data_IF_050668649896
#
_entry.id   IF_050668649896
#
_cell.length_a   1.000
_cell.length_b   1.000
_cell.length_c   1.000
_cell.angle_alpha   90.00
_cell.angle_beta   90.00
_cell.angle_gamma   90.00
#
_symmetry.space_group_name_H-M   'P 1'
#
loop_
_entity.id
_entity.type
_entity.pdbx_description
1 polymer ?
#
# COMPACT_ATOMS: atom_id res chain seq x y z
N UNK A 1 19.89 0.77 -3.62
CA UNK A 1 18.91 1.20 -3.14
C UNK A 1 18.91 3.01 -2.40
N UNK A 2 18.02 3.84 -2.64
CA UNK A 2 17.49 5.17 -1.52
C UNK A 2 16.54 4.72 -0.38
N UNK A 3 16.90 4.97 0.58
CA UNK A 3 15.46 4.94 1.70
C UNK A 3 15.14 6.02 2.09
N UNK A 4 13.97 6.14 2.19
CA UNK A 4 13.11 6.97 3.26
C UNK A 4 12.61 5.83 4.63
N UNK A 5 13.62 6.00 5.56
CA UNK A 5 12.67 4.97 6.78
C UNK A 5 13.45 5.90 8.24
N UNK A 6 12.85 6.75 8.41
CA UNK A 6 13.06 7.35 9.96
C UNK A 6 12.65 6.40 11.21
N UNK A 7 12.33 5.03 11.35
CA UNK A 7 12.05 4.27 12.24
C UNK A 7 13.07 3.34 12.08
N UNK A 8 14.10 3.18 11.05
CA UNK A 8 15.19 2.10 10.83
C UNK A 8 14.61 0.78 11.06
N UNK A 9 12.97 0.47 10.72
CA UNK A 9 13.16 -0.88 10.72
C UNK A 9 13.14 -1.68 9.70
N UNK A 10 12.69 -0.79 8.24
CA UNK A 10 13.88 -1.42 6.85
C UNK A 10 14.94 -1.41 6.71
N UNK A 11 15.95 -0.41 7.36
CA UNK A 11 17.14 -0.01 6.90
C UNK A 11 17.37 -1.48 8.00
N UNK A 12 17.12 -1.66 9.08
CA UNK A 12 17.74 -2.84 9.83
C UNK A 12 17.69 -4.33 9.38
N UNK A 13 16.12 -4.40 8.77
CA UNK A 13 15.90 -5.86 7.62
C UNK A 13 16.89 -5.99 6.57
N UNK A 14 17.47 -4.76 5.77
CA UNK A 14 17.87 -4.22 4.87
C UNK A 14 20.03 -4.44 5.10
N UNK A 15 20.47 -4.26 6.23
CA UNK A 15 21.53 -4.37 6.84
C UNK A 15 22.20 -5.93 7.11
N UNK A 16 20.65 -6.96 7.97
CA UNK A 16 21.23 -8.04 8.14
C UNK A 16 21.06 -9.17 6.98
N UNK A 17 20.56 -8.65 5.89
CA UNK A 17 20.58 -9.35 4.30
C UNK A 17 21.67 -8.88 3.52
N UNK A 18 22.23 -8.36 4.14
CA UNK A 18 23.56 -8.03 3.16
C UNK A 18 23.80 -7.32 2.28
N UNK A 19 22.10 -6.26 2.00
CA UNK A 19 21.82 -5.47 0.93
C UNK A 19 22.18 -4.25 0.84
N UNK A 20 23.14 -3.95 -0.08
CA UNK A 20 23.57 -2.27 -0.02
C UNK A 20 22.35 -1.29 -0.05
N UNK A 21 22.58 0.01 0.21
CA UNK A 21 21.41 0.98 0.86
C UNK A 21 22.20 2.61 0.82
N UNK A 22 21.45 3.52 0.90
CA UNK A 22 21.95 4.52 1.15
C UNK A 22 20.62 5.17 1.62
N UNK A 23 20.74 6.41 2.59
CA UNK A 23 19.61 6.96 3.21
C UNK A 23 19.04 8.00 1.41
N UNK A 24 18.19 8.44 1.58
CA UNK A 24 17.82 9.37 0.60
C UNK A 24 18.29 10.45 0.90
N UNK A 25 18.04 11.60 1.83
CA UNK A 25 18.67 12.70 1.75
C UNK A 25 20.52 12.82 2.13
N UNK A 26 20.60 11.52 1.46
CA UNK A 26 22.62 11.72 1.02
C UNK A 26 22.86 12.03 -0.31
N UNK A 27 23.25 13.11 -0.54
CA UNK A 27 23.35 13.60 -1.80
C UNK A 27 24.33 12.26 -2.73
N UNK A 28 24.72 11.81 -2.23
CA UNK A 28 25.62 10.86 -2.55
C UNK A 28 25.41 9.91 -4.12
N UNK A 29 24.16 10.28 -4.09
CA UNK A 29 23.60 8.90 -5.43
C UNK A 29 22.19 9.86 -5.75
N UNK A 30 22.75 10.52 -7.31
CA UNK A 30 21.73 11.06 -8.21
C UNK A 30 20.92 9.39 -9.07
N UNK A 31 19.90 9.34 -8.97
CA UNK A 31 19.07 8.31 -9.36
C UNK A 31 18.94 6.86 -8.61
N UNK A 32 18.39 5.87 -9.47
CA UNK A 32 18.10 5.11 -8.56
C UNK A 32 16.61 4.55 -7.78
N UNK A 33 16.38 3.17 -7.35
CA UNK A 33 15.13 2.92 -6.81
C UNK A 33 15.47 3.40 -6.00
N UNK A 34 13.87 4.35 -5.37
CA UNK A 34 13.77 4.76 -3.75
C UNK A 34 12.73 3.76 -3.62
N UNK A 35 12.70 3.35 -2.16
CA UNK A 35 12.14 2.79 -1.30
C UNK A 35 11.87 3.50 0.52
N UNK A 36 10.16 3.86 0.41
CA UNK A 36 10.28 3.90 1.13
C UNK A 36 9.34 3.42 2.58
N UNK A 37 10.07 3.17 3.88
CA UNK A 37 9.07 2.82 4.88
C UNK A 37 7.85 2.85 5.26
N UNK A 38 7.19 2.48 6.43
CA UNK A 38 6.31 2.71 6.81
C UNK A 38 6.68 4.32 7.89
N UNK A 39 5.04 4.81 7.49
CA UNK A 39 4.85 6.24 8.09
C UNK A 39 4.88 6.06 9.28
N UNK A 40 5.55 7.45 9.56
CA UNK A 40 5.99 6.96 11.51
C UNK A 40 4.93 7.77 12.32
N UNK A 41 4.83 7.56 13.34
CA UNK A 41 4.41 7.76 14.45
C UNK A 41 4.68 9.02 14.66
N UNK A 42 5.82 9.22 14.83
CA UNK A 42 6.86 10.81 15.46
C UNK A 42 7.29 11.18 13.89
N UNK A 43 7.68 12.57 13.76
CA UNK A 43 8.68 13.01 12.82
C UNK A 43 7.82 12.74 11.22
N UNK A 44 6.59 12.58 11.38
CA UNK A 44 5.63 12.54 9.95
C UNK A 44 6.12 14.15 8.92
N UNK A 45 6.55 15.20 9.58
CA UNK A 45 7.13 16.43 8.72
C UNK A 45 7.97 15.86 7.94
N UNK A 46 8.93 15.43 8.35
CA UNK A 46 10.67 15.09 7.84
C UNK A 46 10.13 13.96 7.08
N UNK A 47 9.48 12.98 7.62
CA UNK A 47 9.06 12.12 5.98
C UNK A 47 8.25 12.39 4.93
N UNK A 48 7.23 13.22 5.31
CA UNK A 48 6.47 13.87 4.35
C UNK A 48 7.56 15.29 2.93
N UNK A 49 8.16 15.03 4.26
CA UNK A 49 9.29 16.33 2.96
C UNK A 49 10.30 15.15 1.82
N UNK A 50 10.65 14.37 2.80
CA UNK A 50 11.56 13.20 1.88
C UNK A 50 10.68 12.77 1.34
N UNK A 51 9.51 12.14 1.42
CA UNK A 51 8.44 11.84 0.03
C UNK A 51 8.03 12.82 -1.17
N UNK A 52 7.75 14.23 -0.41
CA UNK A 52 7.87 14.74 -1.57
C UNK A 52 8.80 15.58 -2.51
N UNK A 53 9.74 15.15 -1.99
CA UNK A 53 11.04 15.17 -2.91
C UNK A 53 11.51 14.11 -3.50
N UNK A 54 11.05 12.99 -2.78
CA UNK A 54 11.26 11.32 -4.02
C UNK A 54 10.15 11.58 -4.86
N UNK A 55 9.54 11.97 -4.60
CA UNK A 55 8.24 12.16 -5.48
C UNK A 55 8.47 13.30 -6.71
N UNK A 56 9.28 14.08 -6.24
CA UNK A 56 10.07 14.76 -7.91
C UNK A 56 10.88 14.40 -8.10
N UNK A 57 11.85 13.68 -7.86
CA UNK A 57 12.73 12.34 -8.19
C UNK A 57 11.65 11.92 -9.55
N UNK A 58 11.03 10.76 -9.29
CA UNK A 58 10.24 10.07 -9.88
C UNK A 58 9.28 10.62 -10.87
N UNK A 59 8.99 12.34 -10.76
CA UNK A 59 8.34 12.96 -11.82
C UNK A 59 9.07 13.13 -13.10
N UNK A 60 10.57 13.06 -12.99
CA UNK A 60 11.62 12.72 -13.78
C UNK A 60 12.17 11.85 -14.38
N UNK A 61 11.45 10.60 -13.92
CA UNK A 61 12.09 9.16 -14.52
C UNK A 61 12.13 8.23 -13.46
N UNK A 62 12.60 8.88 -12.61
CA UNK A 62 13.04 7.77 -11.04
C UNK A 62 11.71 6.90 -11.31
N UNK A 63 12.21 5.68 -9.84
CA UNK A 63 10.97 4.75 -9.56
C UNK A 63 11.00 4.91 -8.29
N UNK A 64 9.99 4.64 -7.93
CA UNK A 64 9.77 4.86 -5.86
C UNK A 64 8.60 3.48 -5.31
N UNK A 65 9.04 2.64 -4.68
CA UNK A 65 7.65 1.80 -3.70
C UNK A 65 7.78 2.35 -2.92
N UNK A 66 6.85 2.60 -2.12
CA UNK A 66 6.52 3.07 -0.85
C UNK A 66 5.42 1.82 -0.13
N UNK A 67 5.95 1.40 0.82
CA UNK A 67 5.34 -0.09 1.54
C UNK A 67 4.37 0.65 2.24
N UNK A 68 3.79 -0.12 2.98
CA UNK A 68 3.01 0.17 4.40
C UNK A 68 1.95 1.21 4.38
N UNK A 69 1.57 1.98 3.11
CA UNK A 69 0.66 3.18 3.06
C UNK A 69 -0.51 3.15 4.05
N UNK A 70 -0.30 4.04 4.57
CA UNK A 70 -1.22 4.19 5.63
C UNK A 70 -2.93 4.43 5.37
N UNK A 71 -3.97 4.25 6.42
CA UNK A 71 -4.85 4.32 6.09
C UNK A 71 -5.49 4.58 7.38
N UNK A 72 -6.80 5.83 7.36
CA UNK A 72 -7.67 5.98 8.86
C UNK A 72 -8.68 5.32 9.05
N UNK A 73 -8.48 4.41 10.14
CA UNK A 73 -10.20 4.02 10.31
C UNK A 73 -11.07 4.81 9.99
N UNK A 74 -12.14 4.63 9.18
CA UNK A 74 -13.00 5.25 8.53
C UNK A 74 -14.27 5.18 10.18
N UNK A 75 -14.77 6.59 11.01
CA UNK A 75 -15.64 6.63 12.22
C UNK A 75 -16.67 5.54 11.96
N UNK A 76 -17.08 4.75 12.75
CA UNK A 76 -18.59 4.22 12.61
C UNK A 76 -19.56 4.95 12.62
N UNK A 77 -20.15 4.43 11.53
CA UNK A 77 -21.83 5.00 11.32
C UNK A 77 -22.13 6.26 10.88
N UNK A 78 -22.21 6.77 9.54
CA UNK A 78 -22.88 7.92 9.02
C UNK A 78 -21.63 9.06 8.78
N UNK A 79 -20.23 9.21 9.09
CA UNK A 79 -19.62 9.95 8.96
C UNK A 79 -19.35 9.85 7.35
N UNK A 80 -19.20 10.85 6.44
CA UNK A 80 -18.80 11.15 5.04
C UNK A 80 -17.20 10.33 5.12
N UNK A 81 -16.45 9.53 4.09
CA UNK A 81 -15.18 9.36 4.60
C UNK A 81 -14.45 10.19 3.78
N UNK A 82 -13.50 10.86 4.68
CA UNK A 82 -12.40 12.16 4.48
C UNK A 82 -11.52 11.38 3.62
N UNK A 83 -11.31 12.09 2.59
CA UNK A 83 -9.91 11.85 1.95
C UNK A 83 -8.81 11.76 2.10
N UNK A 84 -8.36 10.92 2.95
CA UNK A 84 -7.12 10.93 3.62
C UNK A 84 -6.04 11.26 2.55
N UNK A 85 -5.18 12.09 2.08
CA UNK A 85 -3.98 12.45 1.47
C UNK A 85 -3.32 11.67 2.74
N UNK A 86 -2.35 11.21 1.99
CA UNK A 86 -0.95 10.68 2.42
C UNK A 86 -0.65 11.76 1.66
N UNK A 87 -0.01 12.83 2.47
CA UNK A 87 0.97 13.89 1.56
C UNK A 87 2.18 13.11 0.73
N UNK A 88 3.04 13.18 -0.44
CA UNK A 88 3.06 12.60 -1.30
C UNK A 88 2.38 11.39 -2.28
N UNK A 89 1.30 10.95 -1.99
CA UNK A 89 0.60 10.23 -3.35
C UNK A 89 0.10 11.00 -4.32
N UNK A 90 0.29 10.07 -5.41
CA UNK A 90 0.16 11.05 -6.60
C UNK A 90 -1.33 11.29 -6.34
N UNK A 91 -2.44 10.62 -5.82
CA UNK A 91 -3.42 11.12 -5.76
C UNK A 91 -4.16 10.58 -4.52
N UNK A 92 -5.31 11.56 -3.92
CA UNK A 92 -5.91 11.37 -2.71
C UNK A 92 -6.58 10.24 -2.93
N UNK A 93 -6.09 9.32 -1.74
CA UNK A 93 -6.55 8.20 -1.94
C UNK A 93 -7.47 8.12 -0.56
N UNK A 94 -9.04 7.67 -0.60
CA UNK A 94 -9.76 7.34 0.64
C UNK A 94 -8.93 5.79 0.91
N UNK A 95 -8.76 5.52 2.24
CA UNK A 95 -8.35 4.22 2.80
C UNK A 95 -8.82 4.02 3.59
N UNK A 96 -9.59 2.91 2.88
CA UNK A 96 -10.70 2.00 4.02
C UNK A 96 -10.13 1.30 5.34
N UNK A 97 -10.08 1.18 6.14
CA UNK A 97 -9.83 -0.10 7.08
C UNK A 97 -10.10 -1.25 6.88
N UNK A 98 -9.21 -2.58 7.23
CA UNK A 98 -9.42 -4.13 6.98
C UNK A 98 -11.10 -3.92 7.93
N UNK A 99 -10.69 -3.79 9.03
CA UNK A 99 -12.05 -3.73 10.00
C UNK A 99 -12.96 -3.09 9.81
N UNK A 100 -13.42 -2.38 9.33
CA UNK A 100 -14.35 -1.54 8.50
C UNK A 100 -15.24 -2.48 7.49
N UNK A 101 -15.41 -3.83 7.28
CA UNK A 101 -16.12 -5.06 6.80
C UNK A 101 -17.47 -4.92 7.92
N UNK A 102 -18.45 -4.13 8.38
CA UNK A 102 -19.60 -4.39 8.03
C UNK A 102 -20.45 -5.68 7.74
N UNK A 103 -19.80 -6.30 7.10
CA UNK A 103 -20.34 -7.58 7.03
C UNK A 103 -19.77 -8.48 7.86
N UNK A 104 -20.63 -8.45 8.83
CA UNK A 104 -20.72 -9.83 9.35
C UNK A 104 -20.69 -10.76 8.81
N UNK A 105 -20.90 -10.81 7.34
CA UNK A 105 -21.55 -12.03 6.44
C UNK A 105 -21.00 -12.42 5.13
N UNK A 106 -19.70 -11.26 5.21
CA UNK A 106 -18.55 -10.94 3.82
C UNK A 106 -17.21 -10.05 4.47
N UNK A 107 -16.25 -10.83 4.72
CA UNK A 107 -15.23 -10.48 4.84
C UNK A 107 -15.03 -9.37 3.65
N UNK A 108 -14.08 -8.91 3.35
CA UNK A 108 -13.96 -8.63 1.61
C UNK A 108 -13.01 -9.29 1.40
N UNK A 109 -13.41 -10.18 -0.07
CA UNK A 109 -12.23 -11.24 -0.50
C UNK A 109 -10.99 -10.08 -0.91
N UNK A 110 -10.12 -9.82 -0.24
CA UNK A 110 -8.69 -9.46 -1.36
C UNK A 110 -8.41 -10.50 -2.50
N UNK A 111 -8.02 -9.73 -3.78
CA UNK A 111 -7.47 -10.98 -4.49
C UNK A 111 -6.60 -10.57 -4.67
N UNK A 112 -5.22 -11.11 -5.11
CA UNK A 112 -4.07 -11.23 -5.69
C UNK A 112 -4.16 -11.96 -7.29
N UNK A 113 -3.34 -10.73 -8.21
CA UNK A 113 -3.51 -10.77 -9.63
C UNK A 113 -2.19 -12.02 -9.71
N UNK A 114 -1.64 -12.89 -11.18
CA UNK A 114 -0.76 -13.09 -11.58
C UNK A 114 0.14 -11.85 -11.86
N UNK A 115 1.50 -11.80 -10.98
CA UNK A 115 2.54 -10.98 -11.19
C UNK A 115 3.80 -11.42 -10.64
N UNK A 116 4.91 -10.36 -10.93
CA UNK A 116 6.33 -11.23 -10.82
C UNK A 116 6.51 -10.31 -9.50
N UNK A 117 5.72 -10.01 -9.06
CA UNK A 117 5.53 -8.90 -7.20
C UNK A 117 5.05 -10.17 -6.16
N UNK A 118 4.62 -11.46 -6.71
CA UNK A 118 3.97 -12.37 -6.01
C UNK A 118 4.63 -13.77 -6.89
N UNK A 119 5.51 -13.67 -7.44
CA UNK A 119 6.28 -14.50 -8.28
C UNK A 119 6.58 -15.95 -6.67
N UNK A 120 6.67 -17.08 -6.62
CA UNK A 120 6.97 -18.12 -5.60
C UNK A 120 5.26 -18.66 -4.35
N UNK A 121 4.12 -17.13 -4.56
CA UNK A 121 3.04 -17.39 -3.97
C UNK A 121 1.75 -17.39 -4.65
N UNK A 122 0.80 -17.89 -4.22
CA UNK A 122 -0.12 -18.04 -4.50
C UNK A 122 -0.81 -16.96 -5.49
N UNK A 123 -1.75 -17.17 -6.48
CA UNK A 123 -2.21 -15.87 -7.03
C UNK A 123 -3.04 -16.75 -8.34
N UNK A 124 -3.77 -15.87 -9.00
CA UNK A 124 -5.10 -15.78 -9.39
C UNK A 124 -6.57 -15.92 -8.81
N UNK A 125 -6.17 -15.82 -7.70
CA UNK A 125 -7.16 -16.39 -6.17
C UNK A 125 -7.27 -15.36 -5.33
N UNK A 126 -8.12 -15.40 -3.92
CA UNK A 126 -8.65 -14.67 -3.28
C UNK A 126 -7.41 -15.19 -2.55
N UNK A 127 -7.21 -13.77 -1.60
CA UNK A 127 -6.15 -13.94 -0.92
C UNK A 127 -5.97 -15.12 0.46
N UNK A 128 -5.30 -16.29 0.00
CA UNK A 128 -5.21 -17.28 1.05
C UNK A 128 -4.15 -16.96 2.50
N UNK A 129 -4.37 -18.09 3.71
CA UNK A 129 -3.79 -18.28 4.79
C UNK A 129 -2.27 -18.03 4.62
N UNK A 130 -1.60 -18.47 3.65
CA UNK A 130 -0.09 -17.65 3.51
C UNK A 130 0.28 -16.36 3.65
N UNK A 131 -0.76 -15.44 3.38
CA UNK A 131 -0.76 -13.76 3.50
C UNK A 131 -1.08 -13.42 4.38
N UNK A 132 -1.47 -14.30 5.34
CA UNK A 132 -2.34 -13.79 7.05
C UNK A 132 -1.67 -12.51 7.26
N UNK A 133 0.04 -12.60 7.61
CA UNK A 133 0.61 -11.83 8.26
C UNK A 133 0.59 -10.91 7.76
N UNK A 134 0.81 -10.46 6.50
CA UNK A 134 1.24 -9.72 5.78
C UNK A 134 -0.22 -9.13 4.93
N UNK A 135 -1.48 -9.66 5.69
CA UNK A 135 -2.64 -8.96 5.19
C UNK A 135 -2.95 -7.72 5.10
N UNK A 136 -3.29 -7.15 4.10
CA UNK A 136 -3.00 -5.17 4.01
C UNK A 136 -4.37 -4.86 5.01
N UNK A 137 -4.08 -3.81 6.40
CA UNK A 137 -4.81 -3.28 6.97
C UNK A 137 -5.79 -2.07 6.42
N UNK A 138 -5.40 -1.56 5.66
CA UNK A 138 -6.20 -0.48 4.38
C UNK A 138 -6.05 -1.18 3.39
N UNK A 139 -6.98 -0.51 2.42
CA UNK A 139 -6.86 -0.72 1.22
C UNK A 139 -7.37 0.83 0.32
N UNK A 140 -6.61 1.46 -0.77
CA UNK A 140 -6.36 2.47 -1.48
C UNK A 140 -7.69 2.44 -2.42
N UNK A 141 -8.46 3.44 -2.56
CA UNK A 141 -9.78 3.48 -3.67
C UNK A 141 -8.91 4.03 -4.68
N UNK A 142 -9.11 3.23 -5.84
CA UNK A 142 -8.49 3.41 -6.98
C UNK A 142 -9.20 4.49 -7.48
N UNK A 143 -8.53 5.28 -8.53
CA UNK A 143 -8.55 6.44 -8.97
C UNK A 143 -8.45 6.38 -10.54
N UNK A 144 -6.84 5.82 -10.40
CA UNK A 144 -5.61 5.27 -11.75
C UNK A 144 -4.73 4.45 -11.59
N UNK A 145 -3.94 4.13 -12.27
CA UNK A 145 -3.10 2.91 -12.26
C UNK A 145 -3.30 1.83 -12.53
N UNK A 146 -2.64 0.59 -12.23
CA UNK A 146 -2.63 -0.73 -12.39
C UNK A 146 -2.88 -1.74 -11.36
N UNK A 147 -4.33 -2.12 -10.94
CA UNK A 147 -4.14 -2.88 -10.06
C UNK A 147 -3.29 -4.19 -9.70
N UNK A 148 -2.86 -4.33 -8.84
CA UNK A 148 -1.90 -5.79 -9.11
C UNK A 148 -2.86 -6.38 -7.90
N UNK A 149 -3.14 -6.40 -6.79
CA UNK A 149 -3.84 -6.48 -5.59
C UNK A 149 -4.93 -5.91 -4.98
N UNK A 150 -6.25 -6.21 -4.82
CA UNK A 150 -7.17 -5.52 -4.61
C UNK A 150 -8.41 -6.00 -3.95
N UNK A 151 -9.05 -5.12 -3.66
CA UNK A 151 -10.78 -5.84 -3.42
C UNK A 151 -11.67 -4.73 -4.51
N UNK A 152 -13.17 -5.73 -4.19
CA UNK A 152 -14.23 -4.98 -4.91
C UNK A 152 -15.14 -5.03 -3.70
N UNK A 153 -16.10 -3.94 -3.71
CA UNK A 153 -16.64 -3.89 -2.26
C UNK A 153 -17.87 -2.69 -2.57
N UNK A 154 -19.23 -2.95 -1.87
CA UNK A 154 -19.98 -1.81 -2.07
C UNK A 154 -20.27 -1.27 -0.77
N UNK A 155 -20.38 -0.27 -1.16
CA UNK A 155 -21.04 1.17 0.10
C UNK A 155 -22.26 0.97 0.66
N UNK A 156 -21.85 -0.06 2.33
CA UNK A 156 -22.69 -0.47 2.73
C UNK A 156 -23.21 0.44 4.29
N UNK A 157 -22.63 1.93 3.64
CA UNK A 157 -22.58 2.71 4.69
C UNK A 157 -23.95 3.79 4.79
N UNK A 158 -24.11 3.90 3.36
CA UNK A 158 -25.16 4.73 3.18
C UNK A 158 -26.65 4.31 3.60
N UNK A 159 -26.64 2.71 3.47
CA UNK A 159 -27.65 2.14 4.30
C UNK A 159 -28.05 1.08 5.64
N UNK A 160 -28.01 2.19 6.59
CA UNK A 160 -28.12 1.22 7.80
C UNK A 160 -29.32 0.90 7.74
N UNK A 161 -30.43 1.65 7.39
CA UNK A 161 -31.48 1.23 7.02
C UNK A 161 -31.87 -0.25 6.32
N UNK A 162 -31.14 -0.41 5.61
CA UNK A 162 -31.20 -1.86 4.86
C UNK A 162 -30.90 -3.23 5.18
N UNK A 163 -30.60 -3.14 6.89
CA UNK A 163 -30.87 -4.38 8.04
C UNK A 163 -32.37 -4.42 8.66
N UNK A 164 -33.23 -3.19 7.76
CA UNK A 164 -34.28 -3.21 8.43
C UNK A 164 -35.77 -3.04 7.22
N UNK A 165 -35.09 -2.73 6.29
CA UNK A 165 -36.30 -2.59 4.91
C UNK A 165 -35.29 -2.89 3.78
N UNK A 166 -35.77 -3.98 3.08
CA UNK A 166 -35.48 -4.48 1.91
C UNK A 166 -34.13 -3.64 1.39
N UNK A 167 -33.63 -4.58 0.91
CA UNK A 167 -32.41 -4.63 0.24
C UNK A 167 -32.61 -4.17 -1.32
N UNK A 168 -32.34 -3.02 -1.42
CA UNK A 168 -32.40 -1.86 -2.84
C UNK A 168 -31.08 -2.28 -3.99
N UNK A 169 -30.39 -3.50 -3.59
CA UNK A 169 -29.78 -3.64 -4.62
C UNK A 169 -27.88 -3.22 -4.23
N UNK A 170 -27.14 -3.58 -4.86
CA UNK A 170 -25.75 -3.14 -4.67
C UNK A 170 -25.49 -1.66 -4.85
N UNK A 171 -25.55 -0.45 -3.33
CA UNK A 171 -25.33 0.47 -3.54
C UNK A 171 -23.86 0.64 -4.02
N UNK A 172 -23.35 1.78 -4.56
CA UNK A 172 -22.27 2.16 -4.92
C UNK A 172 -21.17 1.00 -4.81
N UNK A 173 -20.66 0.42 -6.55
CA UNK A 173 -19.60 -0.18 -6.25
C UNK A 173 -18.32 0.29 -6.27
N UNK A 174 -17.36 -0.15 -5.52
CA UNK A 174 -16.15 0.57 -5.88
C UNK A 174 -14.89 -0.57 -5.61
N UNK A 175 -13.93 -0.15 -5.91
CA UNK A 175 -12.37 -0.73 -6.52
C UNK A 175 -11.40 -0.31 -5.44
N UNK A 176 -10.89 -1.09 -4.50
CA UNK A 176 -9.82 -0.58 -3.90
C UNK A 176 -8.57 -1.56 -4.32
N UNK A 177 -7.49 -1.24 -4.09
CA UNK A 177 -6.44 -1.65 -4.34
C UNK A 177 -5.01 -2.15 -2.79
N UNK A 178 -4.60 -2.81 -3.05
CA UNK A 178 -3.91 -3.22 -2.16
C UNK A 178 -2.37 -3.08 -2.58
N UNK A 179 -1.94 -3.60 -3.58
CA UNK A 179 -0.76 -3.47 -4.28
C UNK A 179 -1.22 -2.80 -5.33
N UNK A 180 -0.53 -1.36 -6.17
CA UNK A 180 -0.60 -0.64 -7.16
C UNK A 180 0.11 -0.33 -7.84
N UNK A 181 -0.10 0.02 -9.13
CA UNK A 181 1.49 0.76 -9.82
C UNK A 181 0.99 1.81 -10.89
N UNK A 182 1.21 2.38 -10.34
CA UNK A 182 0.75 4.13 -11.07
C UNK A 182 2.37 4.62 -11.94
N UNK A 183 1.73 5.34 -13.13
CA UNK A 183 2.63 6.40 -13.74
C UNK A 183 2.43 7.52 -12.68
N UNK A 184 3.44 8.71 -13.15
CA UNK A 184 3.69 10.00 -12.17
C UNK A 184 4.96 10.90 -12.82
N UNK A 185 4.41 11.58 -13.79
CA UNK A 185 5.03 12.08 -14.86
C UNK A 185 6.07 10.89 -15.71
N UNK A 186 7.36 10.96 -15.67
CA UNK A 186 8.00 10.12 -16.38
C UNK A 186 8.89 8.83 -15.66
N UNK A 187 8.18 8.73 -14.29
CA UNK A 187 8.57 7.52 -13.72
C UNK A 187 7.45 6.83 -13.10
N UNK A 188 7.66 6.08 -12.18
CA UNK A 188 6.60 4.60 -11.72
C UNK A 188 6.68 4.56 -10.33
N UNK A 189 5.65 4.59 -9.58
CA UNK A 189 5.63 4.25 -8.38
C UNK A 189 4.31 3.13 -7.78
N UNK A 190 5.33 2.26 -7.30
CA UNK A 190 4.74 0.76 -6.23
C UNK A 190 4.09 1.37 -5.39
N UNK A 191 2.78 1.05 -5.03
CA UNK A 191 1.93 1.45 -4.00
C UNK A 191 1.54 0.19 -2.49
N UNK A 192 2.17 0.23 -1.71
CA UNK A 192 1.48 -1.05 -1.15
C UNK A 192 0.39 -1.10 0.36
N UNK A 193 -0.28 -1.62 0.40
CA UNK A 193 -0.81 -1.29 1.94
C UNK A 193 -0.69 -2.54 2.84
N UNK A 194 -0.08 -3.69 1.82
CA UNK A 194 0.35 -4.57 2.85
C UNK A 194 1.30 -4.94 3.74
N UNK A 195 1.21 -5.31 4.98
CA UNK A 195 1.69 -5.44 5.88
C UNK A 195 3.18 -5.63 6.22
N UNK A 196 4.12 -5.36 5.27
CA UNK A 196 5.23 -5.52 4.91
C UNK A 196 6.44 -5.17 6.02
N UNK A 197 6.75 -4.20 5.98
CA UNK A 197 7.70 -3.16 7.30
C UNK A 197 7.76 -4.26 8.57
N UNK A 198 6.51 -4.14 9.03
CA UNK A 198 6.41 -4.97 10.50
C UNK A 198 6.59 -6.71 10.37
N UNK A 199 6.68 -6.85 9.54
CA UNK A 199 6.83 -8.58 9.33
C UNK A 199 8.21 -8.79 8.61
N UNK A 200 9.13 -8.05 8.23
CA UNK A 200 10.34 -7.99 7.80
C UNK A 200 11.46 -8.69 9.21
N UNK A 201 11.75 -9.73 8.70
CA UNK A 201 12.67 -10.49 9.97
C UNK A 201 11.93 -11.82 10.33
N UNK A 202 10.35 -12.08 10.51
CA UNK A 202 10.02 -12.68 10.94
C UNK A 202 8.71 -13.21 10.09
N UNK A 203 8.60 -13.35 9.19
CA UNK A 203 7.55 -13.67 7.95
C UNK A 203 8.25 -13.79 6.69
N UNK A 204 8.65 -14.76 5.91
CA UNK A 204 9.68 -15.06 4.88
C UNK A 204 8.56 -14.58 3.46
N UNK A 205 6.90 -14.60 4.04
CA UNK A 205 6.61 -13.69 2.78
C UNK A 205 6.49 -12.82 2.27
N UNK A 206 6.71 -11.95 3.65
CA UNK A 206 6.78 -10.61 3.81
C UNK A 206 8.35 -10.08 3.15
N UNK A 207 9.20 -10.82 3.26
CA UNK A 207 10.92 -10.80 2.92
C UNK A 207 10.87 -10.91 1.11
N UNK A 208 9.84 -11.73 0.83
CA UNK A 208 10.10 -12.58 -0.29
C UNK A 208 9.12 -11.29 -1.55
N UNK A 209 7.90 -11.05 -0.81
CA UNK A 209 7.56 -9.76 -1.37
C UNK A 209 8.13 -8.35 -1.82
N UNK A 210 8.98 -7.97 -0.61
CA UNK A 210 9.72 -7.24 -0.56
C UNK A 210 10.42 -7.52 -1.64
N UNK A 211 11.18 -8.53 -1.57
CA UNK A 211 12.57 -8.61 -2.52
C UNK A 211 12.25 -8.69 -4.18
N UNK A 212 10.72 -9.22 -4.78
CA UNK A 212 9.71 -9.54 -5.56
C UNK A 212 9.73 -8.02 -6.19
N UNK A 213 8.81 -7.28 -5.70
CA UNK A 213 8.93 -5.67 -5.25
C UNK A 213 10.38 -4.86 -6.15
N UNK A 214 11.46 -5.43 -5.67
CA UNK A 214 12.78 -4.68 -5.42
C UNK A 214 13.21 -5.25 -7.22
N UNK A 215 12.97 -6.34 -7.38
CA UNK A 215 13.77 -7.13 -8.69
C UNK A 215 12.42 -6.38 -10.15
N UNK A 216 11.25 -6.34 -9.72
CA UNK A 216 10.31 -5.82 -10.35
C UNK A 216 10.48 -4.72 -10.79
N UNK A 217 10.39 -3.60 -9.77
CA UNK A 217 10.62 -2.21 -10.69
C UNK A 217 12.39 -1.89 -10.77
N UNK A 218 13.41 -2.79 -10.54
CA UNK A 218 14.69 -2.81 -11.89
C UNK A 218 14.32 -3.24 -12.83
N UNK A 219 13.20 -3.97 -13.28
CA UNK A 219 13.95 -4.12 -14.46
C UNK A 219 13.31 -3.00 -15.28
#
# INVERSE_FOLDING_TARGET
>A
LRVIDPQGELKIFLTKKNISFVDFDSNEHAGGLIISGMVPRSGKKIFNALLKNAKAEVGKGGKLIILDVPGKTPPYFGRKFESNSVEGLPFSANMLNKGTTLGLWAGKPHMIKEHPVFQGLPTGVIMQEVYQNVHPKTTMMMQQGKMISGVVSYDHFQNVDLMLRHYPGPGNIWFGANLLETAFGEGTMLLSTFDIVGNLGKDPVAELILNNMINYVNQ
#
